data_IF_695283121063
#
_entry.id   IF_695283121063
#
_cell.length_a   1.000
_cell.length_b   1.000
_cell.length_c   1.000
_cell.angle_alpha   90.00
_cell.angle_beta   90.00
_cell.angle_gamma   90.00
#
_symmetry.space_group_name_H-M   'P 1'
#
loop_
_entity.id
_entity.type
_entity.pdbx_description
1 polymer ?
#
# COMPACT_ATOMS: atom_id res chain seq x y z
N UNK A 1 43.04 -16.20 35.86
CA UNK A 1 42.22 -14.88 35.88
C UNK A 1 41.12 -15.50 35.25
N UNK A 2 39.87 -15.40 36.42
CA UNK A 2 38.23 -15.70 36.29
C UNK A 2 37.87 -14.57 35.60
N UNK A 3 37.03 -14.27 34.99
CA UNK A 3 36.93 -12.72 34.17
C UNK A 3 35.35 -13.44 34.36
N UNK A 4 34.75 -12.72 35.80
CA UNK A 4 33.53 -12.17 36.00
C UNK A 4 32.50 -11.85 35.32
N UNK A 5 33.13 -10.70 34.35
CA UNK A 5 32.75 -9.52 33.51
C UNK A 5 31.81 -10.38 32.57
N UNK A 6 32.68 -11.79 31.65
CA UNK A 6 32.32 -12.42 30.76
C UNK A 6 30.67 -13.36 31.19
N UNK A 7 30.78 -13.53 32.64
CA UNK A 7 29.34 -14.11 33.14
C UNK A 7 28.44 -13.36 32.88
N UNK A 8 28.68 -12.23 33.63
CA UNK A 8 27.78 -11.15 33.43
C UNK A 8 26.95 -10.80 32.52
N UNK A 9 27.83 -11.12 31.54
CA UNK A 9 27.77 -9.91 29.85
C UNK A 9 26.92 -11.16 28.90
N UNK A 10 27.19 -12.49 29.53
CA UNK A 10 26.87 -13.60 28.83
C UNK A 10 25.20 -13.88 29.99
N UNK A 11 24.96 -13.49 30.85
CA UNK A 11 23.51 -13.29 31.55
C UNK A 11 22.78 -12.71 30.96
N UNK A 12 23.36 -11.31 31.09
CA UNK A 12 22.69 -10.49 30.39
C UNK A 12 22.29 -10.50 28.64
N UNK A 13 22.63 -11.08 27.73
CA UNK A 13 22.24 -11.55 26.55
C UNK A 13 21.42 -12.55 26.72
N UNK A 14 21.68 -13.73 27.71
CA UNK A 14 20.69 -14.70 27.66
C UNK A 14 19.40 -13.99 27.93
N UNK A 15 19.09 -13.16 28.94
CA UNK A 15 18.48 -12.89 29.22
C UNK A 15 17.26 -11.97 28.64
N UNK A 16 18.02 -11.12 27.82
CA UNK A 16 17.83 -10.13 26.71
C UNK A 16 17.18 -11.17 25.27
N UNK A 17 17.83 -12.31 25.21
CA UNK A 17 16.99 -13.12 24.35
C UNK A 17 16.16 -13.97 24.91
N UNK A 18 15.46 -14.34 26.16
CA UNK A 18 14.35 -15.23 26.68
C UNK A 18 13.15 -14.24 26.44
N UNK A 19 13.78 -12.26 27.02
CA UNK A 19 12.88 -11.78 27.18
C UNK A 19 11.99 -11.18 25.88
N UNK A 20 12.85 -11.42 24.43
CA UNK A 20 12.07 -11.09 23.10
C UNK A 20 11.32 -12.93 22.96
N UNK A 21 11.59 -13.70 23.26
CA UNK A 21 11.36 -14.40 23.27
C UNK A 21 9.29 -14.53 23.67
N UNK A 22 9.87 -14.32 25.03
CA UNK A 22 8.16 -14.05 25.62
C UNK A 22 7.43 -13.05 25.05
N UNK A 23 8.35 -12.16 24.07
CA UNK A 23 7.18 -10.55 23.79
C UNK A 23 6.93 -11.30 22.73
N UNK A 24 7.41 -12.17 21.84
CA UNK A 24 7.08 -12.81 20.75
C UNK A 24 5.23 -13.71 20.87
N UNK A 25 5.56 -14.63 22.12
CA UNK A 25 4.62 -15.37 22.61
C UNK A 25 3.26 -14.85 22.90
N UNK A 26 3.71 -13.51 23.57
CA UNK A 26 2.42 -12.66 24.17
C UNK A 26 1.89 -11.83 23.11
N UNK A 27 2.18 -12.06 21.62
CA UNK A 27 1.83 -11.70 21.03
C UNK A 27 0.39 -12.88 20.35
N UNK A 28 1.00 -14.17 20.65
CA UNK A 28 0.31 -14.79 19.90
C UNK A 28 -1.30 -14.77 20.81
N UNK A 29 -1.59 -14.42 21.75
CA UNK A 29 -2.57 -14.52 22.28
C UNK A 29 -3.54 -13.38 22.82
N UNK A 30 -3.90 -12.90 21.99
CA UNK A 30 -5.79 -12.33 21.70
C UNK A 30 -6.51 -13.58 20.83
N UNK A 31 -6.75 -14.83 21.51
CA UNK A 31 -7.52 -15.68 20.89
C UNK A 31 -9.32 -15.50 20.99
N UNK A 32 -9.43 -14.12 21.82
CA UNK A 32 -10.62 -13.86 21.75
C UNK A 32 -11.34 -13.41 20.08
N UNK A 33 -12.73 -13.94 20.18
CA UNK A 33 -13.15 -13.39 18.66
C UNK A 33 -13.42 -12.08 18.69
N UNK A 34 -12.60 -11.63 17.77
CA UNK A 34 -12.70 -10.19 17.20
C UNK A 34 -14.22 -9.69 17.24
N UNK A 35 -15.08 -8.99 17.88
CA UNK A 35 -16.78 -8.77 17.89
C UNK A 35 -16.95 -8.05 16.42
N UNK A 36 -15.88 -7.55 16.01
CA UNK A 36 -16.27 -7.31 14.40
C UNK A 36 -15.45 -8.29 13.09
N UNK A 37 -15.45 -9.42 13.58
CA UNK A 37 -14.69 -10.29 12.33
C UNK A 37 -16.34 -10.92 11.56
N UNK A 38 -17.27 -10.77 11.80
CA UNK A 38 -18.48 -11.01 10.98
C UNK A 38 -19.14 -9.99 10.40
N UNK A 39 -19.06 -8.61 10.63
CA UNK A 39 -19.38 -7.75 10.07
C UNK A 39 -17.97 -7.28 8.88
N UNK A 40 -16.96 -7.95 9.10
CA UNK A 40 -15.76 -7.79 8.34
C UNK A 40 -15.96 -8.93 7.06
N UNK A 41 -16.15 -10.21 7.48
CA UNK A 41 -17.08 -11.26 6.86
C UNK A 41 -18.21 -10.83 5.55
N UNK A 42 -18.92 -9.94 6.16
CA UNK A 42 -20.22 -9.98 5.54
C UNK A 42 -19.44 -8.76 4.19
N UNK A 43 -18.56 -8.07 4.88
CA UNK A 43 -18.18 -6.62 4.11
C UNK A 43 -17.10 -7.53 3.15
N UNK A 44 -16.15 -8.09 3.00
CA UNK A 44 -15.21 -9.22 2.26
C UNK A 44 -16.23 -9.74 1.26
N UNK A 45 -17.74 -10.78 1.58
CA UNK A 45 -18.30 -11.27 0.81
C UNK A 45 -19.41 -10.26 -0.01
N UNK A 46 -19.66 -9.61 0.46
CA UNK A 46 -20.02 -8.15 -0.56
C UNK A 46 -19.65 -7.53 -1.43
N UNK A 47 -18.38 -7.21 -1.29
CA UNK A 47 -16.87 -6.75 -1.80
C UNK A 47 -16.37 -8.33 -3.27
N UNK A 48 -16.59 -8.87 -3.21
CA UNK A 48 -16.53 -10.40 -3.81
C UNK A 48 -17.61 -10.77 -4.56
N UNK A 49 -18.12 -10.14 -4.64
CA UNK A 49 -19.83 -10.52 -5.48
C UNK A 49 -19.21 -9.42 -6.86
N UNK A 50 -19.13 -8.48 -6.21
CA UNK A 50 -18.45 -7.42 -7.48
C UNK A 50 -17.21 -7.71 -8.00
N UNK A 51 -16.48 -8.61 -7.48
CA UNK A 51 -15.38 -8.59 -8.63
C UNK A 51 -15.53 -9.76 -9.03
N UNK A 52 -16.58 -10.18 -9.31
CA UNK A 52 -17.12 -11.52 -10.43
C UNK A 52 -17.99 -10.50 -11.86
N UNK A 53 -17.62 -9.46 -12.01
CA UNK A 53 -18.64 -8.42 -13.04
C UNK A 53 -16.99 -7.90 -13.37
N UNK A 54 -16.48 -7.61 -12.86
CA UNK A 54 -14.69 -7.17 -12.99
C UNK A 54 -14.16 -7.31 -14.05
N UNK A 55 -14.12 -8.58 -13.98
CA UNK A 55 -13.43 -8.97 -15.55
C UNK A 55 -13.80 -8.96 -16.86
N UNK A 56 -15.16 -8.72 -17.04
CA UNK A 56 -16.18 -8.44 -17.91
C UNK A 56 -16.06 -7.03 -18.37
N UNK A 57 -16.14 -6.24 -17.26
CA UNK A 57 -15.76 -4.49 -17.33
C UNK A 57 -14.72 -4.25 -17.73
N UNK A 58 -13.56 -4.76 -17.51
CA UNK A 58 -12.19 -4.36 -17.07
C UNK A 58 -11.74 -4.55 -19.05
N UNK A 59 -12.31 -5.88 -19.20
CA UNK A 59 -12.35 -6.53 -21.06
C UNK A 59 -12.88 -5.76 -22.03
N UNK A 60 -13.61 -4.93 -21.52
CA UNK A 60 -13.71 -3.64 -22.77
C UNK A 60 -13.37 -2.32 -22.33
N UNK A 61 -12.48 -2.25 -21.88
CA UNK A 61 -11.34 -1.04 -21.67
C UNK A 61 -10.13 -1.57 -22.34
N UNK A 62 -9.31 -0.34 -22.51
CA UNK A 62 -8.21 -0.24 -22.94
C UNK A 62 -7.20 0.09 -22.21
N UNK A 63 -6.68 -1.26 -21.47
CA UNK A 63 -5.72 -0.98 -20.80
C UNK A 63 -3.72 0.08 -21.25
N UNK A 64 -3.57 0.66 -19.86
CA UNK A 64 -2.27 1.78 -20.22
C UNK A 64 -1.46 1.32 -21.44
N UNK A 65 -0.87 0.02 -20.97
CA UNK A 65 -0.03 -0.56 -21.70
C UNK A 65 -0.42 -0.88 -23.35
N UNK A 66 -1.52 -1.02 -23.79
CA UNK A 66 -2.36 -0.91 -25.16
C UNK A 66 -2.68 0.49 -25.64
N UNK A 67 -3.21 1.24 -24.41
CA UNK A 67 -3.42 2.97 -25.14
C UNK A 67 -2.65 3.20 -25.82
N UNK A 68 -2.83 3.97 -26.93
CA UNK A 68 -1.50 4.61 -27.78
C UNK A 68 -1.43 5.67 -27.47
N UNK A 69 -0.08 5.50 -26.41
CA UNK A 69 0.88 6.45 -26.55
C UNK A 69 1.03 7.70 -27.97
N UNK A 70 0.76 8.64 -27.91
CA UNK A 70 1.32 10.06 -28.89
C UNK A 70 3.08 9.52 -29.16
N UNK A 71 3.07 9.37 -30.37
CA UNK A 71 4.79 9.07 -30.80
C UNK A 71 5.63 10.12 -30.03
N UNK A 72 5.48 11.06 -29.72
CA UNK A 72 5.79 12.32 -28.51
C UNK A 72 4.99 12.66 -27.93
N UNK A 73 5.46 12.60 -26.32
CA UNK A 73 4.35 13.32 -25.16
C UNK A 73 5.09 14.63 -24.83
N UNK A 74 6.16 15.33 -25.65
CA UNK A 74 6.78 16.31 -25.41
C UNK A 74 6.10 17.50 -26.38
N UNK A 75 5.74 16.98 -27.73
CA UNK A 75 4.65 17.77 -28.50
C UNK A 75 3.35 17.98 -28.02
N UNK A 76 2.35 16.92 -27.02
CA UNK A 76 1.28 17.30 -26.65
C UNK A 76 1.70 18.21 -25.69
N UNK A 77 2.18 17.74 -24.74
CA UNK A 77 2.83 18.82 -23.73
C UNK A 77 2.75 20.67 -23.87
N UNK A 78 3.71 20.87 -25.05
CA UNK A 78 4.13 22.04 -25.79
C UNK A 78 2.56 22.48 -26.16
N UNK A 79 2.03 21.73 -26.83
CA UNK A 79 0.98 22.33 -27.56
C UNK A 79 -0.68 22.75 -26.53
N UNK A 80 -0.61 21.44 -25.48
CA UNK A 80 -1.35 22.57 -24.11
C UNK A 80 -1.00 23.17 -23.45
N UNK A 81 0.69 23.59 -23.09
CA UNK A 81 0.76 24.76 -22.60
C UNK A 81 0.45 26.20 -23.34
N UNK A 82 0.78 26.02 -24.46
CA UNK A 82 0.60 27.20 -25.71
C UNK A 82 -1.25 27.78 -25.71
N UNK A 83 -1.69 26.66 -25.63
CA UNK A 83 -3.24 26.29 -26.12
C UNK A 83 -3.80 27.30 -24.36
N UNK A 84 -3.43 27.27 -23.40
CA UNK A 84 -3.33 27.63 -22.18
C UNK A 84 -2.79 28.69 -21.77
N UNK A 85 -1.48 29.39 -22.61
CA UNK A 85 -1.26 30.77 -22.61
C UNK A 85 -2.28 31.27 -23.01
N UNK A 86 -2.26 31.04 -24.16
CA UNK A 86 -3.35 31.79 -25.41
C UNK A 86 -4.79 31.75 -24.89
N UNK A 87 -5.29 31.06 -24.08
CA UNK A 87 -6.55 31.31 -23.65
C UNK A 87 -6.29 32.35 -22.47
N UNK A 88 -5.38 31.94 -21.84
CA UNK A 88 -5.43 33.42 -20.64
C UNK A 88 -5.18 34.57 -20.94
N UNK A 89 -4.33 34.68 -22.18
CA UNK A 89 -4.11 35.94 -22.70
C UNK A 89 -5.39 36.56 -23.16
N UNK A 90 -6.49 35.58 -23.84
CA UNK A 90 -7.40 36.57 -23.87
C UNK A 90 -8.38 36.94 -23.19
N UNK A 91 -8.39 36.14 -21.85
CA UNK A 91 -9.05 36.40 -20.70
C UNK A 91 -8.83 37.97 -19.72
N UNK A 92 -7.10 38.30 -20.45
CA UNK A 92 -6.79 39.43 -19.98
C UNK A 92 -7.01 40.27 -20.82
N UNK A 93 -7.06 40.10 -22.09
CA UNK A 93 -7.82 41.27 -23.38
C UNK A 93 -9.16 41.43 -23.55
N UNK A 94 -10.06 41.08 -22.13
CA UNK A 94 -11.32 41.36 -21.93
C UNK A 94 -11.58 42.12 -20.48
#
# INVERSE_FOLDING_TARGET
MRRPAAWLLGAFAAAGLLRRRQQHVAHEGDTSPDPRADELRRKLAESRAIVEEREEFEAAETTVDQAYAPADPETRRRAVHEAGRAAAERMRER
#
